data_IF_028169827997
#
_entry.id   IF_028169827997
#
_cell.length_a   1.000
_cell.length_b   1.000
_cell.length_c   1.000
_cell.angle_alpha   90.00
_cell.angle_beta   90.00
_cell.angle_gamma   90.00
#
_symmetry.space_group_name_H-M   'P 1'
#
loop_
_entity.id
_entity.type
_entity.pdbx_description
1 polymer ?
#
# COMPACT_ATOMS: atom_id res chain seq x y z
N UNK A 1 18.26 -4.80 -12.00
CA UNK A 1 16.46 -4.59 -11.62
C UNK A 1 15.91 -3.39 -11.62
N UNK A 2 16.30 -2.91 -10.37
CA UNK A 2 15.39 -1.90 -9.63
C UNK A 2 15.51 -0.78 -10.55
N UNK A 3 16.64 -0.10 -11.18
CA UNK A 3 16.82 1.00 -12.37
C UNK A 3 15.93 0.54 -13.53
N UNK A 4 15.57 -0.07 -13.91
CA UNK A 4 15.09 -0.57 -14.82
C UNK A 4 13.22 -0.65 -14.67
N UNK A 5 12.96 -1.02 -13.24
CA UNK A 5 11.74 -0.81 -12.78
C UNK A 5 10.88 0.35 -12.38
N UNK A 6 12.38 1.26 -11.58
CA UNK A 6 12.21 2.74 -11.44
C UNK A 6 12.14 3.89 -12.56
N UNK A 7 12.73 3.15 -13.74
CA UNK A 7 13.09 4.13 -15.43
C UNK A 7 11.68 3.70 -15.77
N UNK A 8 10.73 2.67 -15.71
CA UNK A 8 9.55 2.52 -16.29
C UNK A 8 8.41 3.01 -15.65
N UNK A 9 8.42 3.10 -14.38
CA UNK A 9 7.65 4.11 -13.76
C UNK A 9 7.71 5.54 -13.82
N UNK A 10 8.41 5.69 -13.76
CA UNK A 10 9.71 7.27 -14.47
C UNK A 10 8.55 7.82 -15.35
N UNK A 11 8.73 7.15 -16.51
CA UNK A 11 8.86 7.26 -17.90
C UNK A 11 9.32 8.11 -18.45
N UNK A 12 11.11 7.69 -17.84
CA UNK A 12 12.31 7.47 -18.24
C UNK A 12 12.89 6.14 -18.90
N UNK A 13 13.46 6.67 -19.89
CA UNK A 13 15.04 5.87 -20.49
C UNK A 13 15.31 4.61 -19.72
N UNK A 14 15.92 5.70 -18.59
CA UNK A 14 17.22 4.94 -17.81
C UNK A 14 16.96 6.51 -16.51
N UNK A 15 17.78 5.88 -15.13
CA UNK A 15 17.48 5.95 -14.23
C UNK A 15 18.99 5.88 -13.12
N UNK A 16 19.73 6.54 -12.58
CA UNK A 16 20.54 6.59 -11.78
C UNK A 16 20.68 6.40 -10.18
N UNK A 17 21.49 6.37 -9.30
CA UNK A 17 21.43 6.31 -8.07
C UNK A 17 21.95 8.02 -7.67
N UNK A 18 21.30 8.12 -6.53
CA UNK A 18 21.14 9.76 -6.38
C UNK A 18 19.86 10.74 -6.83
N UNK A 19 19.57 10.23 -8.61
CA UNK A 19 18.80 10.71 -9.11
C UNK A 19 17.30 11.46 -8.61
N UNK A 20 16.81 12.66 -8.07
CA UNK A 20 15.45 12.53 -8.05
C UNK A 20 14.51 12.49 -9.03
N UNK A 21 14.06 11.23 -9.07
CA UNK A 21 12.08 10.90 -9.84
C UNK A 21 11.33 11.05 -8.97
N UNK A 22 10.17 10.96 -9.94
CA UNK A 22 8.66 10.66 -9.59
C UNK A 22 8.28 9.31 -10.48
N UNK A 23 7.89 8.65 -9.42
CA UNK A 23 6.98 7.49 -9.83
C UNK A 23 5.80 6.92 -9.61
N UNK A 24 5.17 6.54 -10.62
CA UNK A 24 4.22 5.50 -10.84
C UNK A 24 3.61 4.53 -10.07
N UNK A 25 2.93 4.75 -8.95
CA UNK A 25 2.92 3.53 -7.96
C UNK A 25 1.49 2.52 -8.70
N UNK A 26 2.04 1.09 -8.65
CA UNK A 26 1.14 -0.05 -8.75
C UNK A 26 0.40 -0.53 -7.64
N UNK A 27 1.13 -0.94 -6.59
CA UNK A 27 0.94 -0.83 -5.11
C UNK A 27 0.90 0.05 -4.21
N UNK A 28 -0.10 0.42 -3.27
CA UNK A 28 0.07 1.22 -2.56
C UNK A 28 -0.86 0.59 -0.91
N UNK A 29 -0.14 -0.20 -0.45
CA UNK A 29 -0.72 -0.70 0.92
C UNK A 29 -0.50 -0.37 2.39
N UNK A 30 -1.32 -0.94 3.49
CA UNK A 30 -1.20 -0.71 4.68
C UNK A 30 -2.05 -1.69 5.59
N UNK A 31 -1.85 -1.48 7.02
CA UNK A 31 -2.46 -2.19 7.71
C UNK A 31 -3.44 -1.40 9.07
N UNK A 32 -3.43 -2.57 9.65
CA UNK A 32 -4.50 -1.70 10.48
C UNK A 32 -3.86 -1.29 11.84
N UNK A 33 -2.36 -1.11 12.20
CA UNK A 33 -2.00 0.32 12.76
C UNK A 33 -1.60 1.26 12.16
N UNK A 34 -0.66 1.36 10.38
CA UNK A 34 -0.99 2.55 9.89
C UNK A 34 -1.66 2.73 9.15
N UNK A 35 -2.95 2.27 8.23
CA UNK A 35 -3.73 2.65 7.91
C UNK A 35 -4.52 3.94 8.42
N UNK A 36 -4.83 3.48 9.69
CA UNK A 36 -6.00 4.28 10.49
C UNK A 36 -4.93 5.64 10.79
N UNK A 37 -3.85 5.56 10.80
CA UNK A 37 -2.82 6.97 11.43
C UNK A 37 -2.93 7.45 9.28
N UNK A 38 -2.43 7.26 8.07
CA UNK A 38 -2.85 7.58 7.09
C UNK A 38 -3.85 8.50 6.84
N UNK A 39 -5.36 7.61 7.27
CA UNK A 39 -6.73 8.23 6.36
C UNK A 39 -7.22 9.82 7.05
N UNK A 40 -6.78 10.15 8.29
CA UNK A 40 -6.90 11.42 8.72
C UNK A 40 -5.43 12.98 7.57
N UNK A 41 -5.10 12.19 7.42
CA UNK A 41 -3.90 12.84 6.44
C UNK A 41 -4.12 12.72 4.89
N UNK A 42 -4.67 11.76 4.48
CA UNK A 42 -4.80 11.33 3.13
C UNK A 42 -6.52 11.99 2.93
N UNK A 43 -7.49 12.61 4.04
CA UNK A 43 -8.65 13.19 3.62
C UNK A 43 -8.54 14.80 4.12
N UNK A 44 -7.04 15.45 4.38
CA UNK A 44 -7.08 16.63 4.18
C UNK A 44 -5.94 16.80 2.60
N UNK A 45 -5.93 15.97 1.66
CA UNK A 45 -5.12 15.81 0.61
C UNK A 45 -6.75 15.56 -0.84
N UNK A 46 -7.19 14.54 -0.84
CA UNK A 46 -8.18 14.20 -1.42
C UNK A 46 -9.35 13.85 -0.67
N UNK A 47 -10.58 13.49 -1.67
CA UNK A 47 -11.65 13.01 -1.06
C UNK A 47 -11.64 11.35 -1.77
N UNK A 48 -11.13 11.11 -2.53
CA UNK A 48 -10.58 9.68 -3.21
C UNK A 48 -9.53 9.28 -3.43
N UNK A 49 -9.16 7.75 -3.54
CA UNK A 49 -8.04 7.24 -4.16
C UNK A 49 -7.72 7.11 -5.40
N UNK A 50 -6.80 7.34 -5.94
CA UNK A 50 -6.52 7.79 -7.01
C UNK A 50 -6.80 6.58 -8.12
N UNK A 51 -6.85 5.13 -7.53
CA UNK A 51 -7.13 3.82 -8.18
C UNK A 51 -7.76 2.85 -7.03
N UNK A 52 -8.83 2.28 -6.92
CA UNK A 52 -9.51 1.93 -5.96
C UNK A 52 -8.69 0.19 -6.57
N UNK A 53 -8.43 -0.20 -7.52
CA UNK A 53 -8.12 -1.66 -7.72
C UNK A 53 -6.17 -1.70 -7.13
N UNK A 54 -5.74 -0.48 -6.70
CA UNK A 54 -4.29 -0.62 -6.77
C UNK A 54 -3.75 0.03 -4.73
N UNK A 55 -5.08 0.53 -4.63
CA UNK A 55 -4.45 0.97 -2.72
C UNK A 55 -5.00 -0.40 -2.30
N UNK A 56 -4.50 -0.97 -1.00
CA UNK A 56 -5.10 -2.32 -0.11
C UNK A 56 -4.76 -2.28 1.38
N UNK A 57 -5.70 -2.40 1.84
CA UNK A 57 -5.69 -2.36 3.54
C UNK A 57 -5.89 -3.91 3.58
N UNK A 58 -5.34 -3.98 4.37
CA UNK A 58 -5.32 -5.48 5.25
C UNK A 58 -5.11 -5.62 6.84
N UNK A 59 -5.99 -5.89 7.46
CA UNK A 59 -5.98 -5.86 8.87
C UNK A 59 -5.72 -7.34 9.76
N UNK A 60 -4.36 -7.44 9.95
CA UNK A 60 -3.77 -8.48 9.96
C UNK A 60 -2.67 -8.56 11.36
N UNK A 61 -2.31 -7.34 11.75
CA UNK A 61 -1.69 -6.85 13.09
C UNK A 61 -2.67 -7.08 13.97
N UNK A 62 -3.54 -6.70 14.10
CA UNK A 62 -4.26 -6.82 15.23
C UNK A 62 -5.65 -7.66 15.11
N UNK A 63 -5.72 -8.48 14.26
CA UNK A 63 -6.56 -9.66 14.00
C UNK A 63 -6.11 -10.90 14.57
N UNK A 64 -7.17 -11.89 15.55
CA UNK A 64 -8.39 -11.26 15.84
C UNK A 64 -7.67 -9.99 16.87
N UNK A 65 -8.91 -9.07 17.30
CA UNK A 65 -8.62 -8.13 18.01
C UNK A 65 -8.62 -8.55 19.38
N UNK A 66 -7.92 -7.69 20.09
CA UNK A 66 -7.51 -8.08 21.62
C UNK A 66 -8.13 -7.17 22.42
N UNK A 67 -9.11 -5.68 21.95
CA UNK A 67 -9.41 -5.25 22.69
C UNK A 67 -10.38 -4.18 22.15
N UNK A 68 -11.37 -3.04 22.52
CA UNK A 68 -11.68 -2.45 21.59
C UNK A 68 -10.46 -0.97 20.65
N UNK A 69 -9.41 -0.56 21.36
CA UNK A 69 -8.99 -0.10 20.46
C UNK A 69 -8.82 -0.77 19.21
N UNK A 70 -7.90 -2.19 19.32
CA UNK A 70 -7.31 -2.52 18.14
C UNK A 70 -8.79 -2.69 16.89
N UNK A 71 -10.15 -3.22 17.07
CA UNK A 71 -11.28 -3.34 16.69
C UNK A 71 -11.73 -2.21 16.62
N UNK A 72 -11.76 -1.06 16.59
CA UNK A 72 -11.85 0.57 16.06
C UNK A 72 -10.49 1.05 15.15
N UNK A 73 -9.12 0.48 15.08
CA UNK A 73 -8.35 0.46 14.06
C UNK A 73 -9.13 -0.56 12.83
N UNK A 74 -8.81 -1.70 12.86
CA UNK A 74 -9.48 -2.85 11.89
C UNK A 74 -10.74 -1.91 11.60
N UNK A 75 -12.12 -1.85 11.91
CA UNK A 75 -13.54 -1.34 11.58
C UNK A 75 -12.79 0.62 10.80
N UNK A 76 -11.98 0.86 11.08
CA UNK A 76 -11.35 2.25 10.34
C UNK A 76 -10.63 2.01 8.95
N UNK A 77 -10.23 1.41 8.96
CA UNK A 77 -9.94 0.45 7.09
C UNK A 77 -10.79 -0.28 6.75
N UNK A 78 -11.98 -0.66 7.17
CA UNK A 78 -12.64 -1.59 6.90
C UNK A 78 -13.66 -0.43 6.17
N UNK A 79 -14.37 0.49 7.02
CA UNK A 79 -15.17 2.01 6.54
C UNK A 79 -14.45 2.46 5.15
N UNK A 80 -13.37 2.59 5.37
CA UNK A 80 -12.47 3.93 4.87
C UNK A 80 -12.95 2.55 2.80
N UNK A 81 -12.50 0.97 3.36
CA UNK A 81 -12.37 0.72 2.22
C UNK A 81 -13.77 0.41 1.45
N UNK A 82 -14.39 0.57 2.32
CA UNK A 82 -16.06 0.22 1.41
C UNK A 82 -16.35 1.51 0.73
N UNK A 83 -15.27 3.09 1.97
CA UNK A 83 -16.67 4.27 1.16
C UNK A 83 -15.32 4.60 -0.21
N UNK A 84 -14.39 4.12 -0.21
CA UNK A 84 -13.35 4.07 -1.41
C UNK A 84 -13.93 3.14 -2.54
N UNK A 85 -14.51 2.02 -2.21
CA UNK A 85 -15.09 0.88 -2.86
C UNK A 85 -13.70 0.21 -3.30
N UNK A 86 -12.81 -0.03 -2.66
CA UNK A 86 -11.58 -0.67 -2.88
C UNK A 86 -12.25 -2.32 -3.55
N UNK A 87 -11.06 -2.65 -4.63
CA UNK A 87 -11.66 -3.66 -5.15
C UNK A 87 -10.66 -5.04 -4.62
N UNK A 88 -9.77 -5.01 -3.91
CA UNK A 88 -9.06 -6.12 -3.11
C UNK A 88 -9.36 -5.43 -1.55
N UNK A 89 -10.49 -6.02 -1.32
CA UNK A 89 -11.51 -5.81 0.48
C UNK A 89 -11.01 -6.84 0.93
N UNK A 90 -9.93 -6.62 2.00
CA UNK A 90 -9.49 -7.42 3.02
C UNK A 90 -10.50 -6.95 4.50
N UNK A 91 -11.11 -8.41 4.59
CA UNK A 91 -11.94 -8.56 5.60
C UNK A 91 -11.59 -9.47 7.08
N UNK A 92 -11.52 -9.33 8.21
CA UNK A 92 -11.72 -9.55 9.32
C UNK A 92 -11.73 -11.49 9.13
N UNK A 93 -10.93 -12.13 9.24
CA UNK A 93 -11.24 -13.49 9.33
C UNK A 93 -11.29 -14.05 7.84
N UNK A 94 -11.19 -13.27 6.56
CA UNK A 94 -11.26 -13.97 5.30
C UNK A 94 -9.83 -13.26 4.59
N UNK A 95 -8.96 -12.42 5.64
CA UNK A 95 -7.25 -12.11 5.20
C UNK A 95 -6.30 -13.28 5.95
N UNK A 96 -5.09 -12.60 5.83
CA UNK A 96 -3.81 -13.86 6.05
C UNK A 96 -2.73 -12.40 6.34
N UNK A 97 -1.88 -13.06 6.74
CA UNK A 97 -0.51 -12.17 6.56
C UNK A 97 -0.33 -11.26 5.56
N UNK A 98 -0.47 -10.16 5.18
CA UNK A 98 0.00 -8.81 4.40
C UNK A 98 1.23 -9.70 2.98
N UNK A 99 1.91 -10.11 3.61
CA UNK A 99 3.37 -10.29 2.69
C UNK A 99 3.35 -11.83 2.41
N UNK A 100 2.15 -12.41 2.66
CA UNK A 100 1.93 -14.04 2.16
C UNK A 100 0.74 -13.63 1.08
N UNK A 101 -0.50 -13.06 1.73
CA UNK A 101 -1.50 -13.28 0.76
C UNK A 101 -1.73 -12.37 -0.36
N UNK A 102 -0.92 -10.91 -0.46
CA UNK A 102 -1.06 -10.11 -1.43
C UNK A 102 -0.36 -10.60 -3.39
N UNK A 103 0.55 -11.73 -2.35
CA UNK A 103 1.80 -12.17 -3.39
C UNK A 103 0.61 -13.72 -3.76
N UNK A 104 -0.06 -14.17 -3.00
CA UNK A 104 -0.99 -15.70 -3.30
C UNK A 104 -2.37 -15.32 -4.26
N UNK A 105 -2.80 -13.99 -3.70
CA UNK A 105 -3.90 -13.47 -4.67
C UNK A 105 -3.30 -13.01 -6.00
N UNK A 106 -1.65 -12.64 -6.18
CA UNK A 106 -1.97 -12.14 -7.62
C UNK A 106 -1.70 -10.75 -7.52
N UNK A 107 -1.91 -10.19 -6.39
CA UNK A 107 -1.73 -8.74 -6.50
C UNK A 107 -0.84 -8.11 -6.59
N UNK A 108 0.30 -8.70 -6.33
CA UNK A 108 1.42 -8.61 -6.49
C UNK A 108 2.38 -9.12 -7.00
N UNK A 109 3.27 -8.63 -8.12
CA UNK A 109 3.80 -9.40 -9.72
C UNK A 109 5.34 -8.87 -9.77
N UNK A 110 6.15 -9.22 -10.56
CA UNK A 110 7.31 -9.36 -10.39
C UNK A 110 7.12 -8.12 -11.40
N UNK A 111 8.08 -6.77 -11.79
CA UNK A 111 8.07 -5.39 -12.47
C UNK A 111 7.23 -4.48 -11.66
N UNK A 112 6.93 -4.61 -10.68
CA UNK A 112 5.78 -3.62 -10.25
C UNK A 112 6.50 -2.47 -9.16
N UNK A 113 6.18 -1.27 -9.08
CA UNK A 113 6.41 -0.01 -7.59
C UNK A 113 5.50 -0.10 -7.03
N UNK A 114 6.03 -0.62 -5.69
CA UNK A 114 5.19 -0.54 -4.79
C UNK A 114 5.93 0.10 -3.68
N UNK A 115 4.69 0.81 -2.85
CA UNK A 115 5.04 1.33 -1.27
C UNK A 115 3.98 0.65 -0.10
N UNK A 116 4.38 0.44 1.14
CA UNK A 116 3.50 0.09 2.38
C UNK A 116 4.10 0.71 3.33
N UNK A 117 3.25 1.04 4.14
CA UNK A 117 3.33 1.86 5.34
C UNK A 117 4.02 0.55 6.57
N UNK A 118 4.67 -0.88 6.12
CA UNK A 118 5.57 -1.71 6.96
C UNK A 118 6.38 -1.85 6.73
N UNK A 119 7.34 -2.40 7.66
CA UNK A 119 8.78 -2.10 7.96
C UNK A 119 9.18 -3.48 6.86
N UNK A 120 8.52 -4.15 6.44
CA UNK A 120 8.54 -5.78 5.77
C UNK A 120 8.46 -5.48 4.17
N UNK A 121 7.96 -4.40 3.85
CA UNK A 121 7.22 -3.90 2.84
C UNK A 121 8.25 -4.06 1.58
N UNK A 122 9.53 -4.53 1.59
CA UNK A 122 10.74 -5.12 1.09
C UNK A 122 10.55 -6.25 0.61
N UNK A 123 9.63 -7.34 1.07
CA UNK A 123 10.15 -8.61 0.74
C UNK A 123 9.41 -8.89 -0.63
N UNK A 124 8.64 -8.11 -1.33
CA UNK A 124 8.11 -8.48 -2.40
C UNK A 124 9.44 -8.17 -3.34
N UNK A 125 10.30 -7.44 -3.06
CA UNK A 125 11.55 -7.48 -3.96
C UNK A 125 12.25 -9.21 -4.27
N UNK A 126 11.95 -9.90 -2.98
CA UNK A 126 12.31 -11.21 -3.80
C UNK A 126 11.25 -12.04 -4.77
N UNK A 127 10.37 -11.69 -5.48
CA UNK A 127 9.48 -11.88 -6.61
C UNK A 127 9.87 -10.77 -7.90
N UNK A 128 10.92 -9.65 -7.49
CA UNK A 128 11.45 -9.35 -8.22
C UNK A 128 10.65 -7.91 -9.00
N UNK A 129 9.37 -7.09 -8.12
CA UNK A 129 9.42 -6.16 -7.80
C UNK A 129 10.04 -5.03 -7.53
N UNK A 130 9.66 -3.35 -7.42
CA UNK A 130 10.96 -2.69 -6.63
C UNK A 130 9.40 -2.39 -5.47
N UNK A 131 10.00 -2.37 -3.92
CA UNK A 131 8.71 -2.77 -2.87
C UNK A 131 9.57 -2.16 -1.58
N UNK A 132 9.11 -0.75 -1.30
CA UNK A 132 9.72 -0.07 -0.44
C UNK A 132 8.85 0.12 1.23
N UNK A 133 9.35 0.24 2.21
CA UNK A 133 8.23 0.47 3.21
C UNK A 133 8.53 2.11 3.80
N UNK A 134 7.50 2.74 3.76
CA UNK A 134 7.44 4.50 4.34
C UNK A 134 6.69 4.60 5.51
N UNK A 135 6.71 5.68 5.09
CA UNK A 135 5.65 6.59 6.15
C UNK A 135 4.32 6.78 6.35
N UNK A 136 3.61 6.73 7.35
CA UNK A 136 2.05 7.30 6.85
C UNK A 136 1.81 8.28 6.46
N UNK A 137 2.75 9.33 6.12
CA UNK A 137 2.54 10.52 5.42
C UNK A 137 2.71 10.46 4.09
N UNK A 138 3.38 9.49 4.02
CA UNK A 138 4.27 9.42 2.27
C UNK A 138 3.02 8.39 1.69
N UNK A 139 2.54 7.03 2.49
CA UNK A 139 1.05 6.35 2.51
C UNK A 139 -0.12 6.97 1.80
N UNK A 140 -0.09 8.63 2.87
CA UNK A 140 -1.66 9.19 2.10
C UNK A 140 -1.63 9.80 0.70
N UNK A 141 -0.52 10.42 0.53
CA UNK A 141 0.28 10.86 -0.93
C UNK A 141 0.00 10.17 -1.38
N UNK A 142 0.47 8.75 -1.53
CA UNK A 142 0.65 7.91 -2.92
C UNK A 142 -0.71 7.48 -3.35
N UNK A 143 -1.99 6.90 -1.57
CA UNK A 143 -3.15 6.74 -2.05
C UNK A 143 -3.72 7.91 -2.68
N UNK A 144 -3.41 9.02 -2.58
CA UNK A 144 -4.48 10.27 -3.14
C UNK A 144 -3.84 10.47 -4.41
N UNK A 145 -2.52 10.25 -4.96
CA UNK A 145 -2.37 10.77 -6.32
C UNK A 145 -1.44 9.70 -7.11
N UNK A 146 -1.15 8.24 -6.61
CA UNK A 146 -0.62 6.96 -7.19
C UNK A 146 0.33 7.29 -7.79
N UNK A 147 1.38 8.90 -7.03
CA UNK A 147 2.93 9.12 -7.75
C UNK A 147 3.83 9.20 -6.08
N UNK A 148 5.00 8.58 -5.91
CA UNK A 148 6.23 9.31 -5.36
C UNK A 148 7.53 9.48 -5.34
#
# INVERSE_FOLDING_TARGET
MTQKILAKHAGLDAVVAGQLIEAKLDVVMANDITGPMALPIFHQMADKVFDRDKVILVPDHFTPNKDIKSAENSKAILDFSNDQCLTHHMEQGKCGVEHAILPEKGIVVAGECIIGADSHTCTYGALGAFSTGVGTTDIATGMATGEL
#
